data_IF_688496348019
#
_entry.id   IF_688496348019
#
_cell.length_a   1.000
_cell.length_b   1.000
_cell.length_c   1.000
_cell.angle_alpha   90.00
_cell.angle_beta   90.00
_cell.angle_gamma   90.00
#
_symmetry.space_group_name_H-M   'P 1'
#
loop_
_entity.id
_entity.type
_entity.pdbx_description
1 polymer ?
#
# COMPACT_ATOMS: atom_id res chain seq x y z
N UNK A 1 34.44 13.00 3.56
CA UNK A 1 34.55 11.83 4.55
C UNK A 1 32.92 11.92 5.58
N UNK A 2 32.19 10.99 5.17
CA UNK A 2 30.84 10.84 6.09
C UNK A 2 31.07 9.76 7.23
N UNK A 3 30.81 10.78 8.62
CA UNK A 3 31.35 10.16 9.92
C UNK A 3 29.64 9.07 9.71
N UNK A 4 29.68 7.86 10.22
CA UNK A 4 28.42 6.51 10.30
C UNK A 4 28.41 7.20 12.13
N UNK A 5 26.90 7.36 12.24
CA UNK A 5 26.45 8.41 13.64
C UNK A 5 25.48 7.05 13.99
N UNK A 6 26.66 6.46 15.14
CA UNK A 6 26.48 5.05 15.22
C UNK A 6 24.98 5.81 15.94
N UNK A 7 23.73 4.74 15.73
CA UNK A 7 22.36 4.96 16.80
C UNK A 7 21.46 5.79 16.87
N UNK A 8 21.54 6.82 15.83
CA UNK A 8 20.36 7.74 16.48
C UNK A 8 19.12 6.91 16.65
N UNK A 9 18.28 6.75 17.80
CA UNK A 9 16.70 6.38 18.04
C UNK A 9 16.09 7.24 16.93
N UNK A 10 14.73 6.89 16.43
CA UNK A 10 13.71 7.56 16.00
C UNK A 10 13.34 8.59 16.12
N UNK A 11 13.34 9.06 17.88
CA UNK A 11 12.95 10.30 18.50
C UNK A 11 13.59 11.23 17.86
N UNK A 12 15.59 10.91 18.06
CA UNK A 12 16.85 11.86 18.42
C UNK A 12 16.27 12.39 16.90
N UNK A 13 15.90 11.79 15.15
CA UNK A 13 15.96 12.55 14.40
C UNK A 13 15.08 13.60 13.82
N UNK A 14 13.56 13.35 14.43
CA UNK A 14 12.98 14.76 15.14
C UNK A 14 13.02 15.54 15.57
N UNK A 15 14.05 15.55 16.69
CA UNK A 15 14.56 16.63 17.44
C UNK A 15 16.06 17.64 16.70
N UNK A 16 16.94 16.28 15.97
CA UNK A 16 17.83 17.01 14.82
C UNK A 16 17.47 17.67 14.09
N UNK A 17 15.99 17.63 13.10
CA UNK A 17 15.63 18.22 12.34
C UNK A 17 15.73 19.53 11.84
N UNK A 18 15.53 20.99 12.83
CA UNK A 18 15.79 21.87 12.68
C UNK A 18 17.17 22.24 12.63
N UNK A 19 17.97 21.42 13.20
CA UNK A 19 19.70 21.70 13.23
C UNK A 19 20.46 21.32 11.63
N UNK A 20 19.59 20.03 10.68
CA UNK A 20 19.88 19.79 9.71
C UNK A 20 19.52 20.86 8.50
N UNK A 21 18.28 21.12 9.01
CA UNK A 21 17.42 21.85 7.91
C UNK A 21 18.33 23.60 7.91
N UNK A 22 18.67 23.96 8.83
CA UNK A 22 19.33 24.70 8.93
C UNK A 22 20.90 25.28 8.62
N UNK A 23 21.24 24.25 8.18
CA UNK A 23 22.78 23.43 7.54
C UNK A 23 22.53 23.45 6.07
N UNK A 24 21.83 22.97 5.64
CA UNK A 24 21.39 22.44 4.12
C UNK A 24 20.59 23.68 3.52
N UNK A 25 19.94 24.84 3.96
CA UNK A 25 20.22 26.08 3.71
C UNK A 25 19.38 25.58 2.21
N UNK A 26 18.40 25.27 2.08
CA UNK A 26 17.34 24.73 0.99
C UNK A 26 16.50 26.05 1.20
N UNK A 27 16.12 27.25 -0.18
CA UNK A 27 15.17 28.26 -0.40
C UNK A 27 14.13 27.20 -0.83
N UNK A 28 14.15 26.04 -0.96
CA UNK A 28 12.54 25.64 -1.44
C UNK A 28 13.04 24.04 -0.25
N UNK A 29 12.57 23.92 1.56
CA UNK A 29 12.99 23.00 2.21
C UNK A 29 11.72 21.97 1.25
N UNK A 30 12.54 20.33 1.09
CA UNK A 30 11.99 19.72 1.25
C UNK A 30 11.30 18.96 2.57
N UNK A 31 9.66 18.43 2.17
CA UNK A 31 8.76 18.25 3.03
C UNK A 31 9.22 16.95 3.43
N UNK A 32 9.43 16.29 4.67
CA UNK A 32 10.46 15.55 4.97
C UNK A 32 8.79 15.24 6.25
N UNK A 33 8.52 14.15 5.90
CA UNK A 33 7.58 13.06 6.39
C UNK A 33 8.49 12.06 7.52
N UNK A 34 7.93 12.07 8.60
CA UNK A 34 8.76 11.10 9.91
C UNK A 34 8.30 9.61 9.52
N UNK A 35 8.66 8.35 9.97
CA UNK A 35 7.97 7.40 9.47
C UNK A 35 6.53 7.34 10.31
N UNK A 36 5.94 7.40 9.91
CA UNK A 36 4.30 6.84 9.78
C UNK A 36 3.35 5.90 9.48
N UNK A 37 3.06 4.98 11.38
CA UNK A 37 2.78 4.07 10.84
C UNK A 37 1.72 3.54 9.57
N UNK A 38 2.41 2.73 9.14
CA UNK A 38 0.89 2.23 7.94
C UNK A 38 0.87 0.55 8.02
N UNK A 39 -0.62 0.44 6.91
CA UNK A 39 -0.95 -0.08 7.00
C UNK A 39 -0.73 -1.10 5.62
N UNK A 40 -1.20 -2.08 5.34
CA UNK A 40 -1.34 -2.87 3.73
C UNK A 40 -2.86 -3.60 3.87
N UNK A 41 -3.41 -4.06 2.59
CA UNK A 41 -4.67 -4.60 2.66
C UNK A 41 -4.81 -5.28 1.26
N UNK A 42 -5.45 -6.40 1.34
CA UNK A 42 -5.45 -7.58 0.44
C UNK A 42 -6.64 -7.09 -0.39
N UNK A 43 -6.47 -7.05 -1.55
CA UNK A 43 -7.68 -6.57 -2.86
C UNK A 43 -7.83 -8.37 -3.21
N UNK A 44 -9.09 -9.17 -2.90
CA UNK A 44 -8.97 -10.20 -3.32
C UNK A 44 -10.65 -10.39 -4.47
N UNK A 45 -10.03 -11.00 -5.76
CA UNK A 45 -11.11 -11.46 -6.32
C UNK A 45 -11.24 -9.97 -7.52
N UNK A 46 -10.83 -9.70 -8.19
CA UNK A 46 -10.48 -8.18 -9.11
C UNK A 46 -10.38 -9.31 -10.38
N UNK A 47 -11.08 -8.91 -10.85
CA UNK A 47 -11.37 -9.27 -12.49
C UNK A 47 -10.36 -8.39 -13.68
N UNK A 48 -9.62 -8.87 -14.04
CA UNK A 48 -8.50 -8.53 -14.68
C UNK A 48 -8.72 -8.73 -16.08
N UNK A 49 -9.53 -9.46 -16.55
CA UNK A 49 -9.76 -9.55 -18.28
C UNK A 49 -10.82 -10.32 -18.17
N UNK A 50 -11.61 -10.37 -19.32
CA UNK A 50 -13.02 -10.88 -19.72
C UNK A 50 -12.94 -12.55 -20.03
N UNK A 51 -11.40 -12.82 -21.07
CA UNK A 51 -11.59 -14.07 -21.17
C UNK A 51 -9.57 -14.59 -21.19
N UNK A 52 -9.46 -15.56 -20.88
CA UNK A 52 -8.05 -15.93 -20.59
C UNK A 52 -6.82 -15.79 -21.77
N UNK A 53 -7.14 -15.39 -22.82
CA UNK A 53 -6.52 -15.03 -24.28
C UNK A 53 -6.37 -13.70 -23.86
N UNK A 54 -7.61 -13.15 -23.73
CA UNK A 54 -6.73 -11.27 -23.29
C UNK A 54 -5.89 -11.30 -22.78
N UNK A 55 -5.25 -9.75 -22.61
CA UNK A 55 -4.14 -9.40 -21.97
C UNK A 55 -4.82 -8.86 -20.17
N UNK A 56 -4.11 -8.89 -19.32
CA UNK A 56 -3.90 -8.66 -18.59
C UNK A 56 -4.25 -7.15 -18.03
N UNK A 57 -5.30 -6.43 -17.09
CA UNK A 57 -5.05 -5.11 -17.03
C UNK A 57 -3.81 -4.30 -16.21
N UNK A 58 -3.51 -3.27 -16.74
CA UNK A 58 -2.45 -2.86 -16.24
C UNK A 58 -2.61 -2.27 -14.49
N UNK A 59 -1.48 -2.17 -14.37
CA UNK A 59 -1.48 -1.29 -12.95
C UNK A 59 -1.63 0.02 -13.25
N UNK A 60 -1.84 0.47 -13.83
CA UNK A 60 -1.87 2.01 -13.99
C UNK A 60 -3.56 2.16 -14.13
N UNK A 61 -4.21 1.46 -15.04
CA UNK A 61 -5.75 1.30 -15.23
C UNK A 61 -6.29 0.29 -13.85
N UNK A 62 -5.77 -0.44 -13.01
CA UNK A 62 -6.20 -0.74 -11.70
C UNK A 62 -5.97 0.62 -10.50
N UNK A 63 -4.99 1.43 -10.37
CA UNK A 63 -4.85 2.30 -9.75
C UNK A 63 -5.66 3.59 -10.28
N UNK A 64 -6.71 3.64 -11.71
CA UNK A 64 -7.49 4.62 -12.07
C UNK A 64 -8.62 3.58 -11.66
N UNK A 65 -9.11 2.57 -11.63
CA UNK A 65 -10.35 2.01 -11.22
C UNK A 65 -10.37 1.93 -9.69
N UNK A 66 -9.31 2.23 -8.75
CA UNK A 66 -9.56 1.99 -7.56
C UNK A 66 -9.93 3.20 -7.35
N UNK A 67 -9.02 4.39 -7.64
CA UNK A 67 -9.46 5.88 -7.06
C UNK A 67 -10.79 6.70 -7.53
N UNK A 68 -12.08 5.20 -8.14
CA UNK A 68 -13.00 5.89 -8.17
C UNK A 68 -13.87 5.38 -6.82
N UNK A 69 -13.12 5.21 -6.12
CA UNK A 69 -13.81 4.34 -4.56
C UNK A 69 -13.23 5.59 -3.91
N UNK A 70 -14.68 6.60 -3.39
CA UNK A 70 -14.82 7.49 -2.25
C UNK A 70 -13.76 7.27 -0.85
N UNK A 71 -13.87 5.53 -0.19
CA UNK A 71 -13.00 5.13 0.50
C UNK A 71 -11.50 4.81 0.03
N UNK A 72 -11.54 5.08 -1.05
CA UNK A 72 -9.98 4.96 -1.04
C UNK A 72 -9.01 6.53 -1.65
N UNK A 73 -10.10 7.51 -2.24
CA UNK A 73 -9.69 8.67 -2.72
C UNK A 73 -8.76 9.21 -1.29
N UNK A 74 -9.58 8.96 -0.35
CA UNK A 74 -9.33 10.23 0.97
C UNK A 74 -7.70 9.25 1.64
N UNK A 75 -7.08 8.57 0.87
CA UNK A 75 -6.04 7.83 1.84
C UNK A 75 -4.45 8.61 1.14
N UNK A 76 -4.04 8.39 2.54
CA UNK A 76 -2.56 8.60 2.23
C UNK A 76 -1.72 7.50 1.74
N UNK A 77 -1.80 7.58 -0.17
CA UNK A 77 -1.14 6.03 0.15
C UNK A 77 0.21 5.92 -0.28
N UNK A 78 0.88 4.78 1.08
CA UNK A 78 2.51 4.79 0.44
C UNK A 78 3.27 3.52 -0.12
N UNK A 79 2.25 2.54 -1.04
CA UNK A 79 2.52 2.05 -1.96
C UNK A 79 1.11 1.65 -2.93
N UNK A 80 1.44 2.27 -3.74
CA UNK A 80 0.50 2.23 -5.15
C UNK A 80 -0.02 0.48 -5.36
N UNK A 81 -1.68 0.78 -5.66
CA UNK A 81 -1.98 -0.53 -5.78
C UNK A 81 -1.42 -0.84 -7.00
N UNK A 82 -0.49 -2.58 -6.64
CA UNK A 82 0.10 -3.41 -7.38
C UNK A 82 -0.41 -5.06 -7.63
N UNK A 83 -0.23 -5.44 -8.81
CA UNK A 83 -0.68 -6.99 -8.33
C UNK A 83 0.07 -8.14 -7.51
N UNK A 84 -0.64 -8.95 -6.53
CA UNK A 84 -0.16 -9.51 -5.83
C UNK A 84 0.76 -10.45 -6.70
N UNK A 85 0.31 -11.21 -7.87
CA UNK A 85 1.14 -11.84 -8.67
C UNK A 85 1.60 -11.04 -10.15
N UNK A 86 2.66 -11.39 -9.98
CA UNK A 86 3.10 -10.95 -11.28
C UNK A 86 1.83 -11.15 -12.65
N UNK A 87 2.04 -10.42 -13.70
CA UNK A 87 0.98 -10.63 -14.85
C UNK A 87 1.08 -11.45 -15.34
N UNK A 88 2.29 -11.95 -15.85
CA UNK A 88 2.95 -13.38 -16.44
C UNK A 88 2.80 -14.61 -15.60
N UNK A 89 1.80 -14.67 -14.64
CA UNK A 89 1.93 -15.52 -13.50
C UNK A 89 0.25 -16.04 -13.13
N UNK A 90 -0.43 -14.97 -13.80
CA UNK A 90 -2.36 -14.89 -13.84
C UNK A 90 -3.11 -15.90 -14.42
N UNK A 91 -3.39 -16.75 -15.02
CA UNK A 91 -3.82 -17.63 -15.47
C UNK A 91 -5.47 -17.71 -15.80
N UNK A 92 -5.70 -17.36 -14.93
CA UNK A 92 -7.60 -17.08 -14.46
C UNK A 92 -7.49 -15.41 -15.39
N UNK A 93 -9.30 -15.47 -14.88
CA UNK A 93 -9.63 -13.82 -15.03
C UNK A 93 -9.82 -13.13 -14.12
N UNK A 94 -9.68 -13.60 -13.06
CA UNK A 94 -9.36 -12.75 -11.74
C UNK A 94 -8.06 -13.27 -10.76
N UNK A 95 -7.45 -12.11 -10.10
CA UNK A 95 -6.12 -11.83 -9.49
C UNK A 95 -6.98 -11.59 -8.01
N UNK A 96 -5.74 -10.97 -7.43
CA UNK A 96 -5.08 -9.87 -6.06
C UNK A 96 -4.63 -8.98 -6.66
N UNK A 97 -5.07 -7.59 -5.95
CA UNK A 97 -3.84 -6.47 -5.22
C UNK A 97 -3.65 -6.12 -4.26
N UNK A 98 -2.48 -5.31 -3.81
CA UNK A 98 -1.95 -4.90 -2.29
C UNK A 98 -2.36 -3.09 -2.51
N UNK A 99 -2.47 -2.26 -1.73
CA UNK A 99 -2.22 -1.13 -1.23
C UNK A 99 -2.13 -1.25 0.11
N UNK A 100 -1.04 -0.24 0.35
CA UNK A 100 -0.74 0.21 2.02
C UNK A 100 -1.16 2.02 1.86
N UNK A 101 -1.01 1.93 3.02
CA UNK A 101 -1.97 3.94 3.19
C UNK A 101 -1.01 3.74 4.54
N UNK A 102 -1.03 5.01 4.99
CA UNK A 102 -0.53 5.66 6.17
C UNK A 102 -2.29 5.60 7.24
N UNK A 103 -2.17 4.72 8.14
CA UNK A 103 -2.78 4.42 9.90
C UNK A 103 -2.03 4.43 10.67
N UNK A 104 -2.48 5.29 11.96
CA UNK A 104 -1.48 5.58 12.88
C UNK A 104 -2.13 4.61 14.06
N UNK A 105 -3.51 4.53 13.82
CA UNK A 105 -4.06 3.75 14.71
C UNK A 105 -5.27 2.59 14.42
N UNK A 106 -4.81 2.47 13.20
CA UNK A 106 -6.06 1.23 12.47
C UNK A 106 -7.11 1.27 12.09
N UNK A 107 -7.32 2.47 12.17
CA UNK A 107 -9.50 2.99 11.99
C UNK A 107 -9.24 2.44 10.97
N UNK A 108 -8.80 3.48 9.87
CA UNK A 108 -8.85 3.59 8.23
C UNK A 108 -8.88 1.35 7.92
N UNK A 109 -7.70 1.22 8.13
CA UNK A 109 -7.84 -0.30 7.74
C UNK A 109 -9.01 -1.27 8.06
N UNK A 110 -9.78 -0.76 9.63
CA UNK A 110 -10.85 -1.44 10.12
C UNK A 110 -12.29 -1.24 9.42
N UNK A 111 -12.31 0.20 9.12
CA UNK A 111 -13.32 0.97 7.64
C UNK A 111 -13.27 0.04 6.53
N UNK A 112 -12.11 -0.04 5.69
CA UNK A 112 -11.71 -0.54 4.27
C UNK A 112 -12.11 -1.78 4.70
N UNK A 113 -11.77 -2.37 5.89
CA UNK A 113 -12.29 -4.25 5.61
C UNK A 113 -13.66 -4.49 5.44
N UNK A 114 -14.52 -3.46 6.21
CA UNK A 114 -15.89 -3.56 6.41
C UNK A 114 -16.44 -2.67 5.11
N UNK A 115 -15.57 -1.66 4.09
CA UNK A 115 -16.35 -1.32 2.92
C UNK A 115 -16.25 -2.11 1.96
N UNK A 116 -17.50 -1.69 1.03
CA UNK A 116 -17.74 -2.28 -0.22
C UNK A 116 -16.71 -0.98 -1.69
N UNK A 117 -15.98 -2.13 -1.66
CA UNK A 117 -14.81 -1.38 -2.86
C UNK A 117 -15.14 -2.20 -3.91
N UNK A 118 -14.89 -1.36 -5.37
CA UNK A 118 -15.03 -1.71 -6.72
C UNK A 118 -13.74 -1.65 -7.73
N UNK A 119 -13.62 -2.63 -7.88
CA UNK A 119 -13.01 -2.24 -9.51
C UNK A 119 -13.04 -2.94 -10.87
N UNK A 120 -13.20 -2.24 -11.97
CA UNK A 120 -13.76 -2.83 -13.34
C UNK A 120 -14.99 -3.30 -12.79
N UNK A 121 -15.79 -2.29 -12.55
CA UNK A 121 -17.65 -2.51 -12.65
C UNK A 121 -18.06 -4.12 -11.70
N UNK A 122 -17.30 -4.57 -10.56
CA UNK A 122 -17.35 -5.65 -9.93
C UNK A 122 -17.31 -5.37 -8.10
N UNK A 123 -17.58 -6.12 -7.38
CA UNK A 123 -17.13 -6.19 -5.59
C UNK A 123 -15.99 -6.52 -5.67
N UNK A 124 -14.81 -5.86 -4.88
CA UNK A 124 -14.10 -6.52 -4.24
C UNK A 124 -14.13 -6.83 -3.31
N UNK A 125 -13.44 -8.15 -2.62
CA UNK A 125 -13.62 -8.60 -1.45
C UNK A 125 -11.95 -7.79 -0.45
N UNK A 126 -12.04 -7.05 0.27
CA UNK A 126 -10.92 -6.43 1.27
C UNK A 126 -10.86 -6.94 2.18
N UNK A 127 -9.22 -7.58 2.32
CA UNK A 127 -8.96 -8.70 3.62
C UNK A 127 -7.94 -8.31 4.20
N UNK A 128 -7.50 -8.61 5.12
CA UNK A 128 -6.35 -7.91 5.88
C UNK A 128 -5.20 -8.69 5.62
N UNK A 129 -4.01 -7.75 5.45
CA UNK A 129 -2.65 -8.23 5.28
C UNK A 129 -2.20 -9.15 5.99
N UNK A 130 -1.53 -10.30 5.86
CA UNK A 130 -0.96 -11.27 6.95
C UNK A 130 0.91 -11.25 6.02
N UNK A 131 1.58 -10.53 7.15
CA UNK A 131 2.80 -10.38 6.40
C UNK A 131 3.44 -11.92 6.18
N UNK A 132 3.20 -12.91 7.38
CA UNK A 132 3.54 -14.34 7.08
C UNK A 132 2.58 -14.82 6.82
N UNK A 133 2.56 -16.36 6.35
CA UNK A 133 2.20 -16.91 5.79
C UNK A 133 1.57 -17.75 6.94
N UNK A 134 -0.13 -18.03 7.21
CA UNK A 134 -0.68 -18.75 8.52
C UNK A 134 0.07 -20.10 8.56
N UNK A 135 1.10 -19.90 10.03
CA UNK A 135 1.97 -21.23 10.15
C UNK A 135 1.17 -22.41 9.18
N UNK A 136 1.11 -23.61 8.94
CA UNK A 136 0.36 -24.97 8.03
C UNK A 136 0.20 -25.57 9.60
N UNK A 137 -1.14 -25.27 10.34
CA UNK A 137 -1.42 -26.65 11.27
C UNK A 137 -1.38 -27.67 9.97
N UNK A 138 0.10 -28.35 10.44
CA UNK A 138 0.17 -29.83 10.37
C UNK A 138 -0.90 -30.81 10.92
N UNK A 139 -2.29 -31.35 10.29
CA UNK A 139 -2.83 -31.96 10.60
C UNK A 139 -2.47 -33.38 10.88
N UNK A 140 -1.97 -33.55 12.79
CA UNK A 140 -1.36 -34.66 12.95
C UNK A 140 -2.72 -36.20 12.61
#
# INVERSE_FOLDING_TARGET
MILPIKGTSRTSIKILYPSIHSLVGSEDPPTIRFDTPWRKIHLAGIRVRDHPDQPITSEEELQQTLQLNPALQALNITIKPTWLKKPENISGTHTSAVIAFEDSDGSIERVLLKSTIFAFGETVKVKKWHDKAPAKRLAG
#
